data_IF_318529552181
#
_entry.id   IF_318529552181
#
_cell.length_a   1.000
_cell.length_b   1.000
_cell.length_c   1.000
_cell.angle_alpha   90.00
_cell.angle_beta   90.00
_cell.angle_gamma   90.00
#
_symmetry.space_group_name_H-M   'P 1'
#
loop_
_entity.id
_entity.type
_entity.pdbx_description
1 polymer ?
#
# COMPACT_ATOMS: atom_id res chain seq x y z
N UNK A 1 14.60 -6.05 20.93
CA UNK A 1 14.53 -7.06 19.21
C UNK A 1 15.23 -6.21 18.63
N UNK A 2 16.13 -6.71 17.61
CA UNK A 2 16.87 -5.62 16.60
C UNK A 2 15.83 -4.91 15.54
N UNK A 3 16.21 -3.88 14.79
CA UNK A 3 15.73 -2.82 14.27
C UNK A 3 15.98 -3.00 13.15
N UNK A 4 15.02 -3.45 12.14
CA UNK A 4 15.14 -3.28 10.90
C UNK A 4 14.58 -2.78 9.57
N UNK A 5 14.40 -2.91 8.49
CA UNK A 5 13.42 -1.89 7.23
C UNK A 5 13.44 -2.91 6.96
N UNK A 6 11.86 -2.95 6.42
CA UNK A 6 11.19 -4.05 5.72
C UNK A 6 11.50 -3.11 4.11
N UNK A 7 11.73 -3.48 3.38
CA UNK A 7 11.78 -2.51 1.70
C UNK A 7 10.69 -3.30 0.96
N UNK A 8 9.54 -2.78 0.58
CA UNK A 8 8.89 -3.03 0.08
C UNK A 8 9.20 -3.02 -1.66
N UNK A 9 8.64 -4.02 -2.52
CA UNK A 9 9.27 -4.33 -3.79
C UNK A 9 7.97 -4.84 -4.34
N UNK A 10 7.57 -3.73 -5.71
CA UNK A 10 7.30 -4.37 -7.34
C UNK A 10 7.95 -5.39 -7.69
N UNK A 11 7.59 -6.86 -7.78
CA UNK A 11 7.88 -8.11 -7.94
C UNK A 11 7.81 -7.97 -9.99
N UNK A 12 7.00 -7.47 -10.49
CA UNK A 12 6.27 -7.98 -11.63
C UNK A 12 7.49 -7.54 -12.60
N UNK A 13 8.31 -6.72 -12.64
CA UNK A 13 9.29 -6.61 -13.34
C UNK A 13 11.23 -6.39 -12.84
N UNK A 14 11.54 -6.43 -14.65
CA UNK A 14 12.90 -6.64 -14.03
C UNK A 14 13.81 -5.35 -13.65
N UNK A 15 13.16 -4.04 -14.14
CA UNK A 15 13.64 -3.15 -13.50
C UNK A 15 13.22 -2.48 -12.09
N UNK A 16 11.99 -2.70 -11.76
CA UNK A 16 11.58 -2.12 -10.15
C UNK A 16 12.61 -3.25 -9.58
N UNK A 17 12.53 -4.80 -9.55
CA UNK A 17 13.46 -5.19 -8.85
C UNK A 17 15.18 -5.28 -8.68
N UNK A 18 15.60 -4.74 -9.60
CA UNK A 18 16.80 -4.52 -9.87
C UNK A 18 16.85 -2.46 -9.22
N UNK A 19 16.33 -1.80 -9.11
CA UNK A 19 16.50 -0.65 -8.74
C UNK A 19 16.10 -1.03 -6.82
N UNK A 20 15.22 -1.69 -6.54
CA UNK A 20 14.93 -2.20 -4.98
C UNK A 20 16.08 -2.70 -4.93
N UNK A 21 16.56 -3.90 -4.80
CA UNK A 21 17.71 -4.55 -4.86
C UNK A 21 19.14 -3.39 -4.62
N UNK A 22 19.21 -2.08 -5.52
CA UNK A 22 20.01 -1.50 -5.50
C UNK A 22 19.64 -0.13 -4.12
N UNK A 23 18.51 -0.01 -3.34
CA UNK A 23 17.92 0.72 -2.72
C UNK A 23 18.31 -0.01 -1.72
N UNK A 24 18.32 -1.15 -1.49
CA UNK A 24 18.52 -2.10 0.19
C UNK A 24 20.35 -1.92 0.40
N UNK A 25 20.84 -2.78 -1.26
CA UNK A 25 22.45 -2.16 -0.66
C UNK A 25 23.11 -1.22 -0.50
N UNK A 26 22.07 0.15 -0.64
CA UNK A 26 22.80 1.50 -0.32
C UNK A 26 22.41 1.94 1.23
N UNK A 27 21.14 1.65 1.55
CA UNK A 27 20.81 1.27 3.15
C UNK A 27 21.94 0.44 3.73
N UNK A 28 21.65 -0.87 3.23
CA UNK A 28 22.72 -1.61 4.27
C UNK A 28 24.09 -1.03 4.03
N UNK A 29 24.91 -0.41 3.09
CA UNK A 29 26.26 0.31 3.78
C UNK A 29 25.97 1.28 4.75
N UNK A 30 24.82 1.82 4.44
CA UNK A 30 24.18 3.43 5.47
C UNK A 30 24.32 2.48 6.98
N UNK A 31 23.88 1.24 6.97
CA UNK A 31 23.80 1.07 8.69
C UNK A 31 25.36 0.44 9.13
N UNK A 32 26.00 -0.41 7.88
CA UNK A 32 27.50 -0.79 8.15
C UNK A 32 28.46 0.52 8.43
N UNK A 33 28.01 1.76 7.85
CA UNK A 33 29.02 3.25 7.98
C UNK A 33 28.47 3.92 9.65
N UNK A 34 27.51 2.88 10.16
CA UNK A 34 26.82 3.46 11.53
C UNK A 34 26.03 4.46 11.64
N UNK A 35 25.19 4.83 10.33
CA UNK A 35 24.19 6.03 10.42
C UNK A 35 22.93 6.03 11.14
N UNK A 36 22.95 4.51 10.87
CA UNK A 36 21.61 3.85 11.21
C UNK A 36 21.12 3.05 12.31
N UNK A 37 21.72 3.62 13.69
CA UNK A 37 22.02 3.59 15.08
C UNK A 37 21.17 1.68 15.26
N UNK A 38 21.49 0.80 15.86
CA UNK A 38 21.11 -0.74 16.45
C UNK A 38 20.13 -0.79 14.92
N UNK A 39 20.43 -1.11 13.46
CA UNK A 39 20.03 -1.63 12.73
C UNK A 39 20.26 -2.88 12.41
N UNK A 40 19.91 -3.70 11.93
CA UNK A 40 20.29 -5.28 10.92
C UNK A 40 20.12 -4.56 9.61
N UNK A 41 20.73 -5.35 8.51
CA UNK A 41 20.15 -5.27 6.95
C UNK A 41 18.96 -5.21 6.71
N UNK A 42 18.52 -4.44 5.91
CA UNK A 42 16.92 -4.76 5.46
C UNK A 42 16.82 -5.36 4.99
N UNK A 43 15.40 -6.39 5.68
CA UNK A 43 14.55 -7.10 5.03
C UNK A 43 13.93 -6.95 3.50
N UNK A 44 13.87 -7.77 2.42
CA UNK A 44 13.38 -7.39 1.20
C UNK A 44 12.89 -9.02 0.61
N UNK A 45 11.91 -8.67 0.67
CA UNK A 45 11.01 -10.08 0.13
C UNK A 45 11.99 -11.04 -0.91
N UNK A 46 11.74 -10.12 -2.10
CA UNK A 46 12.82 -11.19 -3.26
C UNK A 46 14.13 -12.08 -2.65
N UNK A 47 14.52 -11.37 -1.83
CA UNK A 47 15.83 -11.97 -1.43
C UNK A 47 16.01 -13.10 -0.29
N UNK A 48 15.42 -12.10 0.23
CA UNK A 48 15.27 -13.03 2.06
C UNK A 48 14.20 -14.14 2.55
N UNK A 49 13.11 -13.76 1.19
CA UNK A 49 11.97 -15.27 1.31
C UNK A 49 12.96 -16.76 1.22
N UNK A 50 11.75 -17.75 1.69
CA UNK A 50 12.30 -18.88 1.19
C UNK A 50 11.95 -18.92 -0.26
N UNK A 51 13.34 -19.60 -0.98
CA UNK A 51 13.23 -19.80 -2.53
C UNK A 51 12.01 -21.00 -3.29
N UNK A 52 11.50 -21.43 -2.26
CA UNK A 52 10.93 -22.45 -2.51
C UNK A 52 9.48 -22.46 -1.87
N UNK A 53 8.80 -20.87 -1.96
CA UNK A 53 7.47 -20.57 -1.75
C UNK A 53 6.25 -21.28 -2.53
N UNK A 54 5.72 -22.29 -2.01
CA UNK A 54 4.84 -23.23 -2.56
C UNK A 54 3.39 -22.67 -3.08
N UNK A 55 2.62 -21.62 -2.64
CA UNK A 55 1.63 -20.52 -2.67
C UNK A 55 1.94 -19.35 -2.16
N UNK A 56 0.53 -18.40 -2.71
CA UNK A 56 0.68 -17.27 -2.72
C UNK A 56 0.19 -16.49 -0.98
N UNK A 57 -0.77 -17.80 -0.54
CA UNK A 57 -1.26 -17.75 1.17
C UNK A 57 0.38 -17.56 1.77
N UNK A 58 1.11 -18.55 1.00
CA UNK A 58 2.87 -18.65 2.41
C UNK A 58 3.47 -17.46 2.08
N UNK A 59 3.49 -16.67 0.69
CA UNK A 59 4.16 -15.45 0.07
C UNK A 59 3.37 -14.21 1.51
N UNK A 60 1.72 -13.94 1.44
CA UNK A 60 1.28 -13.00 2.06
C UNK A 60 1.77 -13.59 3.74
N UNK A 61 1.93 -14.60 4.41
CA UNK A 61 2.51 -15.17 5.64
C UNK A 61 3.73 -14.59 6.12
N UNK A 62 4.46 -15.12 4.70
CA UNK A 62 5.87 -14.73 5.43
C UNK A 62 6.34 -12.96 4.97
N UNK A 63 5.40 -12.32 4.51
CA UNK A 63 5.34 -10.68 3.94
C UNK A 63 5.00 -10.29 5.19
N UNK A 64 4.04 -10.51 6.07
CA UNK A 64 3.25 -10.11 7.13
C UNK A 64 4.28 -10.35 7.81
N UNK A 65 4.57 -11.90 8.68
CA UNK A 65 6.10 -11.94 9.76
C UNK A 65 7.06 -11.31 9.35
N UNK A 66 7.57 -10.77 8.34
CA UNK A 66 8.68 -10.40 7.92
C UNK A 66 8.63 -8.72 8.37
N UNK A 67 6.82 -8.20 8.12
CA UNK A 67 6.69 -6.80 8.66
C UNK A 67 6.69 -6.58 9.73
N UNK A 68 6.23 -7.68 10.74
CA UNK A 68 6.00 -7.51 12.31
C UNK A 68 7.18 -7.66 12.96
N UNK A 69 8.08 -8.13 11.85
CA UNK A 69 9.72 -8.37 12.57
C UNK A 69 10.10 -7.18 12.48
N UNK A 70 10.12 -6.13 11.73
CA UNK A 70 10.78 -5.00 11.35
C UNK A 70 10.79 -4.04 12.23
N UNK A 71 10.84 -2.52 12.06
CA UNK A 71 10.91 -1.29 12.74
C UNK A 71 10.49 -0.19 11.89
N UNK A 72 10.27 -0.34 10.86
CA UNK A 72 10.00 0.65 9.46
C UNK A 72 9.77 0.17 8.48
N UNK A 73 9.38 0.75 7.02
CA UNK A 73 9.08 0.91 5.51
C UNK A 73 9.92 1.44 4.81
N UNK A 74 10.51 0.97 4.14
CA UNK A 74 10.86 1.70 3.00
C UNK A 74 10.25 1.30 1.52
N UNK A 75 10.98 2.06 0.29
CA UNK A 75 10.75 1.28 -1.41
C UNK A 75 10.50 2.39 -1.97
N UNK A 76 10.54 1.88 -3.25
CA UNK A 76 9.91 3.30 -4.39
C UNK A 76 8.52 2.89 -4.36
N UNK A 77 7.81 3.83 -4.51
CA UNK A 77 6.65 4.21 -5.31
C UNK A 77 6.28 5.04 -6.36
N UNK A 78 6.78 4.44 -7.33
CA UNK A 78 6.92 4.41 -8.71
C UNK A 78 5.63 3.90 -9.64
N UNK A 79 5.42 4.57 -10.46
CA UNK A 79 4.48 3.49 -11.94
C UNK A 79 2.95 4.37 -11.85
N UNK A 80 2.40 4.72 -12.82
CA UNK A 80 1.01 4.81 -13.55
C UNK A 80 0.09 4.25 -12.41
N UNK A 81 0.53 2.99 -12.49
CA UNK A 81 -0.50 2.23 -11.34
C UNK A 81 0.37 2.05 -10.69
N UNK A 82 -0.54 1.68 -9.15
CA UNK A 82 0.62 1.42 -7.72
C UNK A 82 0.49 -0.15 -7.74
N UNK A 83 1.28 -1.05 -7.30
CA UNK A 83 1.14 -2.02 -6.60
C UNK A 83 0.38 -2.32 -5.69
N UNK A 84 -0.61 -2.74 -5.64
CA UNK A 84 -1.58 -2.78 -4.60
C UNK A 84 -1.38 -4.11 -3.24
N UNK A 85 -0.67 -4.81 -3.52
CA UNK A 85 0.62 -5.23 -2.34
C UNK A 85 1.47 -3.93 -1.35
N UNK A 86 2.31 -3.55 -1.92
CA UNK A 86 3.05 -2.50 -1.88
C UNK A 86 1.98 -1.53 -0.69
N UNK A 87 0.67 -1.04 -1.62
CA UNK A 87 -0.34 -0.09 -0.82
C UNK A 87 -0.83 -0.88 0.25
N UNK A 88 -1.11 -2.07 0.59
CA UNK A 88 -1.20 -3.14 1.48
C UNK A 88 0.01 -2.70 2.97
N UNK A 89 1.01 -3.24 2.09
CA UNK A 89 2.15 -3.22 3.12
C UNK A 89 2.07 -1.58 3.58
N UNK A 90 1.99 -0.44 3.25
CA UNK A 90 1.89 0.74 3.71
C UNK A 90 0.84 0.70 5.05
N UNK A 91 -0.02 0.32 4.07
CA UNK A 91 -1.17 1.19 5.38
C UNK A 91 -1.23 -0.36 6.79
N UNK A 92 -0.52 -1.59 6.37
CA UNK A 92 -0.47 -2.41 7.93
C UNK A 92 0.89 -1.55 8.33
N UNK A 93 1.92 -1.38 7.75
CA UNK A 93 3.40 -1.26 8.53
C UNK A 93 2.42 0.62 9.10
N UNK A 94 1.68 1.32 8.74
CA UNK A 94 1.09 2.16 9.66
C UNK A 94 0.42 2.07 10.53
N UNK A 95 -0.22 0.95 10.93
CA UNK A 95 -1.25 0.35 12.13
C UNK A 95 -0.42 -0.40 13.23
N UNK A 96 1.09 -0.70 12.16
CA UNK A 96 2.12 -1.32 13.62
C UNK A 96 3.58 0.43 14.62
N UNK A 97 3.08 1.61 13.80
CA UNK A 97 3.03 3.10 14.38
C UNK A 97 4.75 2.85 13.60
N UNK A 98 5.06 2.33 12.41
CA UNK A 98 6.21 2.28 12.12
C UNK A 98 6.62 3.98 11.13
N UNK A 99 7.87 4.14 11.07
CA UNK A 99 7.89 5.69 10.22
C UNK A 99 8.06 4.79 9.06
N UNK A 100 7.66 5.50 7.92
CA UNK A 100 7.42 5.10 6.53
C UNK A 100 7.79 6.34 5.89
N UNK A 101 9.12 5.86 4.90
CA UNK A 101 9.83 6.67 3.94
C UNK A 101 10.09 6.05 2.49
N UNK A 102 9.42 6.45 1.89
CA UNK A 102 9.48 5.86 0.65
C UNK A 102 10.15 7.00 -0.62
N UNK A 103 10.55 6.12 -1.89
CA UNK A 103 11.82 6.66 -2.69
C UNK A 103 10.00 6.74 -4.28
N UNK A 104 10.00 8.25 -4.81
CA UNK A 104 9.36 8.13 -5.83
C UNK A 104 9.83 9.02 -7.07
N UNK A 105 10.58 8.02 -8.13
CA UNK A 105 11.00 9.15 -9.22
C UNK A 105 10.14 9.40 -10.48
N UNK A 106 8.87 9.01 -10.37
CA UNK A 106 7.76 9.68 -10.95
C UNK A 106 7.71 10.92 -10.69
N UNK A 107 7.24 11.58 -12.35
CA UNK A 107 6.89 12.67 -12.09
C UNK A 107 5.42 12.57 -12.58
N UNK A 108 4.58 11.59 -12.18
CA UNK A 108 3.44 11.94 -12.75
C UNK A 108 2.10 12.57 -11.43
N UNK A 109 1.97 13.61 -12.32
CA UNK A 109 0.92 14.34 -10.91
C UNK A 109 -0.38 13.78 -11.77
N UNK A 110 -0.88 12.16 -10.97
CA UNK A 110 -2.03 11.85 -11.72
C UNK A 110 -3.60 11.98 -10.78
N UNK A 111 -4.16 13.16 -10.99
CA UNK A 111 -5.36 13.22 -10.79
C UNK A 111 -5.98 14.46 -11.28
N UNK A 112 -7.48 14.36 -11.97
CA UNK A 112 -8.26 15.20 -12.27
C UNK A 112 -8.00 16.70 -12.11
N UNK A 113 -7.66 17.00 -10.69
CA UNK A 113 -7.21 18.24 -10.07
C UNK A 113 -6.02 18.55 -10.14
N UNK A 114 -4.98 17.77 -10.52
CA UNK A 114 -3.24 17.78 -10.45
C UNK A 114 -2.83 17.64 -9.36
N UNK A 115 -3.61 17.76 -8.11
CA UNK A 115 -3.16 16.65 -7.00
C UNK A 115 -1.95 15.63 -7.49
N UNK A 116 -0.97 15.01 -6.55
CA UNK A 116 -0.34 13.79 -6.53
C UNK A 116 -1.42 12.60 -5.50
N UNK A 117 -1.48 11.28 -6.31
CA UNK A 117 -1.87 10.50 -5.74
C UNK A 117 -1.50 10.52 -4.05
N UNK A 118 0.34 10.74 -4.12
CA UNK A 118 0.44 11.39 -2.86
C UNK A 118 0.06 12.06 -1.63
N UNK A 119 -0.89 12.65 -2.31
CA UNK A 119 -1.46 13.69 -1.32
C UNK A 119 -2.40 13.59 -0.21
N UNK A 120 -2.87 11.93 -0.82
CA UNK A 120 -4.40 11.40 0.03
C UNK A 120 -3.02 10.33 1.08
N UNK A 121 -2.32 10.02 0.70
CA UNK A 121 -1.81 8.91 1.97
C UNK A 121 -0.46 9.87 2.58
N UNK A 122 -0.17 11.00 2.20
CA UNK A 122 1.13 11.72 2.48
C UNK A 122 1.34 12.07 3.92
N UNK A 123 -0.10 12.09 5.18
CA UNK A 123 -0.34 12.18 5.91
C UNK A 123 0.50 10.47 7.11
N UNK A 124 0.56 9.48 5.94
CA UNK A 124 0.70 8.33 6.69
C UNK A 124 2.26 8.04 6.11
N UNK A 125 2.92 8.90 5.97
CA UNK A 125 4.47 8.77 5.65
C UNK A 125 5.17 9.83 6.45
N UNK A 126 6.65 8.87 6.47
CA UNK A 126 7.16 10.55 7.92
C UNK A 126 8.07 11.02 6.72
N UNK A 127 8.09 10.60 5.18
CA UNK A 127 8.69 11.30 3.95
C UNK A 127 8.60 10.76 2.73
N UNK A 128 8.33 11.27 1.54
CA UNK A 128 8.55 11.01 0.48
C UNK A 128 9.56 11.70 -0.33
N UNK A 129 10.41 11.21 -0.64
CA UNK A 129 11.78 11.82 -1.41
C UNK A 129 11.56 11.45 -2.82
N UNK A 130 11.04 13.12 -3.66
CA UNK A 130 10.59 13.03 -4.99
C UNK A 130 11.48 13.53 -5.73
N UNK A 131 11.73 13.34 -7.08
CA UNK A 131 12.32 13.58 -8.22
C UNK A 131 11.80 15.42 -8.66
N UNK A 132 12.74 16.30 -8.11
CA UNK A 132 12.04 18.08 -8.04
C UNK A 132 12.21 18.29 -9.36
N UNK A 133 12.41 17.60 -10.96
CA UNK A 133 12.16 18.65 -11.93
C UNK A 133 11.96 17.36 -12.80
N UNK A 134 11.27 17.79 -14.53
CA UNK A 134 11.23 17.06 -15.50
C UNK A 134 12.57 17.67 -15.87
N UNK A 135 13.86 16.52 -16.48
CA UNK A 135 14.47 16.73 -17.30
C UNK A 135 14.35 17.89 -18.48
N UNK A 136 15.10 18.52 -18.63
CA UNK A 136 15.57 20.02 -19.71
C UNK A 136 15.09 18.74 -21.07
N UNK A 137 13.69 19.42 -21.93
CA UNK A 137 12.93 18.51 -23.20
C UNK A 137 14.58 18.39 -24.53
N UNK A 138 15.62 18.84 -24.50
CA UNK A 138 16.80 19.04 -25.43
C UNK A 138 18.00 18.57 -24.85
N UNK A 139 18.10 18.17 -23.96
CA UNK A 139 20.01 17.77 -23.94
C UNK A 139 20.33 16.43 -24.64
N UNK A 140 21.48 16.71 -24.96
CA UNK A 140 21.80 15.47 -25.83
C UNK A 140 21.93 14.45 -24.78
N UNK A 141 21.87 12.66 -25.09
CA UNK A 141 21.24 11.48 -24.31
C UNK A 141 22.59 11.89 -23.37
N UNK A 142 23.74 11.95 -23.93
CA UNK A 142 24.78 11.78 -22.48
C UNK A 142 24.65 12.90 -21.19
N UNK A 143 23.92 13.90 -21.68
CA UNK A 143 23.64 14.62 -21.00
C UNK A 143 22.36 14.90 -19.98
N UNK A 144 21.19 14.00 -20.75
CA UNK A 144 20.01 13.07 -20.29
C UNK A 144 20.31 12.56 -19.21
N UNK A 145 20.93 11.25 -19.31
CA UNK A 145 21.91 10.32 -18.53
C UNK A 145 22.38 10.81 -17.44
N UNK A 146 23.43 12.01 -17.67
CA UNK A 146 23.88 12.31 -16.57
C UNK A 146 23.28 13.24 -15.83
N UNK A 147 22.32 14.05 -15.75
CA UNK A 147 21.55 14.87 -15.23
C UNK A 147 20.65 13.64 -14.32
N UNK A 148 19.84 12.98 -15.16
CA UNK A 148 18.71 11.44 -14.19
C UNK A 148 19.64 10.87 -12.90
N UNK A 149 21.25 10.95 -13.37
CA UNK A 149 21.73 10.13 -12.14
C UNK A 149 21.93 11.20 -11.05
N UNK A 150 22.29 12.51 -11.45
CA UNK A 150 22.38 13.42 -10.33
C UNK A 150 20.92 13.60 -9.59
N UNK A 151 19.86 13.54 -10.14
CA UNK A 151 18.66 13.75 -9.57
C UNK A 151 18.51 12.37 -8.74
N UNK A 152 18.81 11.65 -9.35
CA UNK A 152 18.40 9.86 -8.79
C UNK A 152 19.46 9.72 -7.10
N UNK A 153 20.75 10.36 -7.10
CA UNK A 153 21.43 10.44 -6.54
C UNK A 153 20.95 11.26 -5.22
N UNK A 154 19.91 12.95 -5.84
CA UNK A 154 20.06 13.92 -4.89
C UNK A 154 18.54 13.13 -3.93
N UNK A 155 17.92 12.48 -4.82
CA UNK A 155 16.73 11.11 -4.24
C UNK A 155 17.45 10.50 -2.68
N UNK A 156 17.82 9.84 -3.13
CA UNK A 156 18.87 8.68 -2.37
C UNK A 156 19.28 9.57 -0.81
N UNK A 157 19.71 11.21 -1.20
CA UNK A 157 20.51 11.76 -0.54
C UNK A 157 19.40 12.54 0.77
N UNK A 158 18.31 12.13 0.25
CA UNK A 158 16.89 12.70 0.23
C UNK A 158 16.18 12.00 1.59
N UNK A 159 16.36 10.99 1.06
CA UNK A 159 15.80 9.58 2.07
C UNK A 159 16.88 9.00 3.19
N UNK A 160 18.13 9.01 2.88
CA UNK A 160 19.11 8.89 3.86
C UNK A 160 19.17 10.02 4.75
N UNK A 161 19.09 11.19 4.53
CA UNK A 161 18.92 12.01 5.88
C UNK A 161 17.40 11.67 6.68
N UNK A 162 16.25 11.11 6.19
CA UNK A 162 15.15 10.76 6.25
C UNK A 162 15.20 9.57 7.66
N UNK A 163 15.97 8.92 6.66
CA UNK A 163 16.20 7.67 7.88
C UNK A 163 17.47 7.40 8.85
N UNK A 164 18.26 8.30 8.82
CA UNK A 164 19.39 8.83 9.74
C UNK A 164 18.11 9.54 11.18
N UNK A 165 17.07 10.06 10.59
CA UNK A 165 16.59 11.36 11.29
C UNK A 165 15.49 10.54 12.32
N UNK A 166 15.10 9.45 11.68
CA UNK A 166 14.07 8.08 12.30
C UNK A 166 15.04 7.22 12.89
N UNK A 167 16.57 7.10 12.26
CA UNK A 167 16.81 5.49 13.16
C UNK A 167 18.28 5.95 13.56
N UNK A 168 18.89 6.95 13.30
CA UNK A 168 20.16 7.28 13.87
C UNK A 168 20.58 7.78 15.46
N UNK A 169 19.11 7.31 15.73
CA UNK A 169 19.12 7.17 17.22
C UNK A 169 17.68 6.51 17.77
N UNK A 170 18.15 5.74 18.84
CA UNK A 170 17.38 4.52 19.40
C UNK A 170 15.84 5.76 19.98
N UNK A 171 14.61 5.45 19.19
CA UNK A 171 12.94 6.26 19.60
C UNK A 171 12.04 5.24 19.53
N UNK A 172 11.35 5.22 20.25
CA UNK A 172 10.48 4.39 20.80
C UNK A 172 9.13 4.20 19.12
N UNK A 173 9.00 3.49 19.04
CA UNK A 173 8.03 3.86 17.63
C UNK A 173 6.93 4.21 18.29
N UNK A 174 5.91 4.92 17.15
CA UNK A 174 4.39 5.32 17.70
C UNK A 174 3.52 4.15 18.56
N UNK A 175 2.78 4.65 18.76
CA UNK A 175 1.37 3.43 19.32
C UNK A 175 0.78 2.73 18.28
N UNK A 176 0.27 1.56 18.76
CA UNK A 176 -0.26 0.81 17.31
C UNK A 176 -1.44 1.49 17.05
N UNK A 177 -1.57 1.44 16.24
CA UNK A 177 -3.54 2.07 15.95
C UNK A 177 -4.35 0.92 16.18
N UNK A 178 -5.47 0.76 16.77
CA UNK A 178 -6.05 0.21 17.20
C UNK A 178 -7.63 0.47 16.89
N UNK A 179 -8.45 -0.85 16.70
CA UNK A 179 -9.89 -0.59 16.67
C UNK A 179 -10.42 0.13 18.12
N UNK A 180 -12.00 0.63 17.43
CA UNK A 180 -12.25 1.69 18.28
C UNK A 180 -13.86 0.82 18.16
N UNK A 181 -14.25 0.98 19.22
CA UNK A 181 -15.64 0.73 19.79
C UNK A 181 -16.84 1.05 18.36
N UNK A 182 -17.42 0.16 17.96
CA UNK A 182 -18.39 0.00 16.76
C UNK A 182 -19.22 1.25 16.72
N UNK A 183 -19.45 1.94 15.86
CA UNK A 183 -20.71 3.41 15.33
C UNK A 183 -20.84 2.75 14.71
N UNK A 184 -20.81 2.16 13.17
CA UNK A 184 -20.72 1.73 12.04
C UNK A 184 -20.76 0.31 11.55
N UNK A 185 -21.91 -0.57 11.38
CA UNK A 185 -21.72 -1.81 10.44
C UNK A 185 -20.98 -2.08 9.96
N UNK A 186 -20.81 -1.28 8.96
CA UNK A 186 -20.08 -1.18 7.63
C UNK A 186 -19.19 0.20 6.95
N UNK A 187 -17.85 0.20 6.34
CA UNK A 187 -17.00 1.11 6.12
C UNK A 187 -17.54 1.04 4.47
N UNK A 188 -17.51 1.48 4.07
CA UNK A 188 -17.85 1.49 2.39
C UNK A 188 -16.58 2.53 1.56
N UNK A 189 -15.86 1.43 0.87
CA UNK A 189 -14.58 1.97 -0.10
C UNK A 189 -14.87 3.72 -0.62
N UNK A 190 -14.49 4.37 -0.95
CA UNK A 190 -14.43 5.60 -1.80
C UNK A 190 -14.50 4.96 -3.50
N UNK A 191 -13.28 4.13 -3.67
CA UNK A 191 -13.75 3.34 -5.29
C UNK A 191 -14.49 3.18 -5.83
N UNK A 192 -16.05 3.12 -5.24
CA UNK A 192 -16.94 2.86 -5.79
C UNK A 192 -17.85 4.09 -6.43
N UNK A 193 -17.56 5.24 -5.90
CA UNK A 193 -17.54 6.45 -6.73
C UNK A 193 -16.54 6.66 -8.09
N UNK A 194 -15.80 6.19 -8.09
CA UNK A 194 -14.60 6.96 -9.27
C UNK A 194 -15.45 6.20 -10.47
N UNK A 195 -16.00 4.91 -10.83
CA UNK A 195 -17.03 5.04 -12.00
C UNK A 195 -18.72 4.86 -12.17
N UNK A 196 -19.03 5.06 -13.24
CA UNK A 196 -20.37 4.58 -12.98
C UNK A 196 -20.81 3.08 -12.45
N UNK A 197 -20.42 2.39 -13.18
CA UNK A 197 -20.53 1.04 -12.58
C UNK A 197 -20.09 0.59 -11.33
N UNK A 198 -19.37 1.36 -10.83
CA UNK A 198 -19.08 1.43 -8.95
C UNK A 198 -20.16 2.07 -8.02
N UNK A 199 -20.22 3.41 -8.66
CA UNK A 199 -21.77 4.05 -7.92
C UNK A 199 -23.06 3.14 -8.44
N UNK A 200 -23.21 2.84 -9.76
CA UNK A 200 -24.13 1.74 -9.27
C UNK A 200 -24.26 0.84 -8.38
N UNK A 201 -23.18 0.00 -8.26
CA UNK A 201 -22.91 -1.05 -7.17
C UNK A 201 -22.89 -0.88 -5.79
N UNK A 202 -22.43 0.40 -5.58
CA UNK A 202 -22.64 0.90 -4.03
C UNK A 202 -24.09 1.46 -3.95
N UNK A 203 -24.94 1.76 -4.78
CA UNK A 203 -26.69 1.77 -4.74
C UNK A 203 -26.81 0.77 -3.60
N UNK A 204 -26.83 -0.20 -5.03
CA UNK A 204 -27.12 -1.81 -4.10
C UNK A 204 -26.72 -2.26 -3.16
N UNK A 205 -25.10 -1.99 -2.52
CA UNK A 205 -25.07 -2.65 -1.39
C UNK A 205 -25.25 -1.52 0.00
N UNK A 206 -25.99 -0.39 -0.51
CA UNK A 206 -26.47 0.70 0.63
C UNK A 206 -28.06 0.16 0.76
N UNK A 207 -28.98 -0.21 -0.55
CA UNK A 207 -29.98 -0.87 -0.31
C UNK A 207 -29.51 -1.91 0.66
N UNK A 208 -29.03 -2.82 0.13
CA UNK A 208 -28.88 -4.10 1.45
C UNK A 208 -29.14 -3.85 2.35
N UNK A 209 -27.63 -3.13 3.14
CA UNK A 209 -27.58 -2.59 4.09
C UNK A 209 -28.60 -2.12 5.07
N UNK A 210 -29.75 -1.06 4.55
CA UNK A 210 -30.68 -0.62 4.86
C UNK A 210 -31.66 -1.52 5.11
N UNK A 211 -31.82 -3.00 4.14
CA UNK A 211 -32.77 -3.76 3.85
C UNK A 211 -32.70 -4.85 5.45
N UNK A 212 -31.14 -4.31 5.86
CA UNK A 212 -30.91 -5.41 6.99
C UNK A 212 -31.15 -4.72 8.05
N UNK A 213 -31.15 -3.85 8.29
CA UNK A 213 -31.09 -2.99 9.53
C UNK A 213 -30.13 -2.62 9.81
N UNK A 214 -28.61 -2.38 9.10
CA UNK A 214 -27.55 -1.77 9.44
C UNK A 214 -27.27 -0.53 8.94
N UNK A 215 -25.96 -0.42 9.82
CA UNK A 215 -25.53 1.24 9.65
C UNK A 215 -24.03 1.42 8.96
N UNK A 216 -23.89 2.34 8.11
CA UNK A 216 -22.62 2.37 7.20
C UNK A 216 -22.35 4.04 7.28
N UNK A 217 -20.91 3.88 6.91
CA UNK A 217 -20.40 5.39 6.38
C UNK A 217 -19.35 4.92 5.02
N UNK A 218 -19.71 6.41 4.49
CA UNK A 218 -18.91 6.22 3.20
C UNK A 218 -17.45 6.37 3.41
N UNK A 219 -16.62 6.07 2.29
CA UNK A 219 -14.90 6.74 2.23
C UNK A 219 -15.15 7.82 1.70
N UNK A 220 -14.38 9.15 2.46
CA UNK A 220 -14.28 10.34 1.43
C UNK A 220 -13.35 10.36 0.73
N UNK A 221 -13.74 10.44 -0.84
CA UNK A 221 -12.71 10.48 -2.15
C UNK A 221 -12.57 11.92 -1.93
N UNK A 222 -12.39 12.70 -1.58
CA UNK A 222 -11.67 14.29 -1.37
C UNK A 222 -11.45 14.73 -0.16
N UNK A 223 -11.08 13.52 0.61
CA UNK A 223 -10.72 13.91 2.12
C UNK A 223 -9.54 13.56 2.35
N UNK A 224 -9.00 13.89 3.77
CA UNK A 224 -7.38 13.46 4.06
C UNK A 224 -7.54 11.91 4.65
N UNK A 225 -7.03 11.14 4.29
CA UNK A 225 -6.97 9.49 4.39
C UNK A 225 -7.01 9.31 5.68
N UNK A 226 -6.73 9.98 7.20
CA UNK A 226 -7.06 9.86 8.67
C UNK A 226 -8.62 10.22 9.06
N UNK A 227 -9.23 10.79 8.26
CA UNK A 227 -11.20 10.62 8.59
C UNK A 227 -11.09 9.25 7.50
N UNK A 228 -10.98 8.34 6.73
CA UNK A 228 -11.17 7.45 6.42
C UNK A 228 -10.57 6.23 7.07
N UNK A 229 -9.33 6.33 7.48
CA UNK A 229 -8.66 5.71 9.39
C UNK A 229 -9.87 5.52 10.34
N UNK A 230 -10.38 6.40 10.64
CA UNK A 230 -11.05 7.07 11.84
C UNK A 230 -12.66 6.30 11.57
N UNK A 231 -12.96 6.28 10.21
CA UNK A 231 -14.15 5.96 9.72
C UNK A 231 -14.70 4.23 10.27
N UNK A 232 -13.35 3.98 9.64
CA UNK A 232 -13.18 2.35 9.15
C UNK A 232 -12.42 1.82 10.29
N UNK A 233 -11.79 2.53 11.48
CA UNK A 233 -12.13 1.97 12.91
C UNK A 233 -12.66 1.74 13.88
N UNK A 234 -14.32 2.91 13.29
CA UNK A 234 -15.45 2.37 14.12
C UNK A 234 -16.31 1.46 13.23
N UNK A 235 -16.16 1.09 12.29
CA UNK A 235 -16.70 0.40 11.88
C UNK A 235 -16.50 -1.30 11.76
N UNK A 236 -17.36 -2.06 11.75
CA UNK A 236 -17.72 -3.48 12.16
C UNK A 236 -16.76 -4.09 11.37
N UNK A 237 -16.84 -3.49 9.71
CA UNK A 237 -16.25 -4.09 8.67
C UNK A 237 -15.85 -2.97 7.85
N UNK A 238 -15.52 -3.43 6.52
CA UNK A 238 -14.81 -2.40 5.78
C UNK A 238 -15.31 -3.33 4.40
N UNK A 239 -16.00 -2.57 3.38
CA UNK A 239 -16.41 -3.47 2.17
C UNK A 239 -15.82 -2.43 0.73
N UNK A 240 -14.79 -3.26 0.26
CA UNK A 240 -13.91 -2.93 -0.94
C UNK A 240 -14.24 -2.88 -1.93
N UNK A 241 -13.38 -2.23 -2.91
CA UNK A 241 -13.78 -2.47 -4.73
C UNK A 241 -12.53 -2.54 -4.94
N UNK A 242 -12.28 -3.86 -5.89
CA UNK A 242 -11.25 -4.08 -7.37
C UNK A 242 -11.54 -4.60 -8.24
N UNK A 243 -12.80 -3.76 -9.02
CA UNK A 243 -13.06 -4.23 -9.72
C UNK A 243 -12.17 -2.84 -11.02
N UNK A 244 -11.84 -1.86 -10.35
CA UNK A 244 -10.47 -0.96 -11.30
C UNK A 244 -9.40 -1.65 -11.53
N UNK A 245 -9.04 -1.58 -12.94
CA UNK A 245 -7.82 -1.94 -13.35
C UNK A 245 -6.78 -2.29 -12.41
N UNK A 246 -6.59 -1.46 -11.14
CA UNK A 246 -5.89 -1.86 -10.06
C UNK A 246 -7.08 -1.72 -9.37
N UNK A 247 -6.72 -2.04 -7.42
CA UNK A 247 -7.44 -1.14 -6.79
C UNK A 247 -6.88 0.25 -6.18
N UNK A 248 -7.25 1.02 -6.37
CA UNK A 248 -6.59 2.33 -6.03
C UNK A 248 -5.31 2.29 -4.98
N UNK A 249 -4.56 2.75 -5.21
CA UNK A 249 -3.69 2.78 -3.61
C UNK A 249 -4.26 3.42 -2.32
N UNK A 250 -5.40 4.11 -2.55
CA UNK A 250 -6.80 4.80 -1.33
C UNK A 250 -6.68 3.41 -0.84
N UNK A 251 -7.08 2.29 -1.77
CA UNK A 251 -7.99 0.93 -1.19
C UNK A 251 -6.62 0.32 -1.02
N UNK A 252 -5.68 -0.38 -1.69
CA UNK A 252 -4.83 -0.75 -0.58
C UNK A 252 -4.40 -0.52 0.47
N UNK A 253 -3.76 0.62 0.70
CA UNK A 253 -3.46 0.90 2.08
C UNK A 253 -4.96 0.99 3.41
N UNK A 254 -6.17 1.16 2.45
CA UNK A 254 -7.13 1.16 3.44
C UNK A 254 -7.36 -0.29 4.31
N UNK A 255 -7.25 -1.40 2.73
CA UNK A 255 -7.49 -2.54 3.29
C UNK A 255 -6.50 -3.36 3.81
N UNK A 256 -4.85 -2.81 4.08
CA UNK A 256 -3.97 -2.94 5.20
C UNK A 256 -3.99 -2.66 6.27
N UNK A 257 -4.69 -1.08 6.46
CA UNK A 257 -5.07 -0.86 7.64
C UNK A 257 -6.34 -1.75 8.32
N UNK A 258 -7.33 -2.05 7.66
CA UNK A 258 -8.57 -3.18 8.13
C UNK A 258 -7.82 -4.13 9.07
N UNK A 259 -6.85 -5.07 7.70
CA UNK A 259 -6.38 -6.02 8.69
C UNK A 259 -5.63 -6.05 9.37
N UNK A 260 -4.59 -4.96 9.73
CA UNK A 260 -4.00 -4.39 10.89
C UNK A 260 -4.37 -4.10 12.28
N UNK A 261 -5.94 -3.90 12.34
CA UNK A 261 -6.62 -3.45 13.18
C UNK A 261 -7.88 -4.83 13.12
N UNK A 262 -7.64 -5.49 12.79
CA UNK A 262 -8.38 -6.62 13.08
C UNK A 262 -10.02 -7.03 12.50
N UNK A 263 -9.84 -5.73 11.28
CA UNK A 263 -11.31 -5.75 10.79
C UNK A 263 -10.96 -6.50 9.40
N UNK A 264 -11.25 -7.32 9.50
CA UNK A 264 -11.05 -8.16 7.87
C UNK A 264 -12.07 -7.32 6.96
N UNK A 265 -11.89 -7.13 5.65
CA UNK A 265 -12.78 -6.77 4.78
C UNK A 265 -13.21 -7.95 3.83
N UNK A 266 -14.69 -7.59 3.36
CA UNK A 266 -15.06 -8.16 2.42
C UNK A 266 -14.22 -7.22 0.65
N UNK A 267 -13.88 -7.78 -0.01
CA UNK A 267 -13.39 -7.53 -1.49
C UNK A 267 -14.30 -7.83 -2.36
N UNK A 268 -14.64 -6.56 -3.15
CA UNK A 268 -15.54 -7.17 -4.33
C UNK A 268 -14.86 -7.02 -5.74
N UNK A 269 -14.40 -8.13 -6.27
CA UNK A 269 -13.95 -7.97 -6.98
C UNK A 269 -14.87 -8.99 -8.47
N UNK A 270 -15.45 -8.60 -9.12
CA UNK A 270 -16.25 -9.13 -10.31
C UNK A 270 -15.74 -10.31 -10.63
N UNK A 271 -16.08 -11.17 -11.67
CA UNK A 271 -15.72 -12.28 -12.44
C UNK A 271 -15.06 -11.96 -13.28
N UNK A 272 -15.47 -10.86 -13.81
CA UNK A 272 -14.58 -10.27 -14.91
C UNK A 272 -13.21 -10.51 -15.21
N UNK A 273 -13.10 -10.09 -13.90
CA UNK A 273 -11.34 -10.28 -13.83
C UNK A 273 -10.25 -11.21 -13.72
N UNK A 274 -11.58 -12.50 -13.72
CA UNK A 274 -11.17 -13.97 -13.71
C UNK A 274 -10.77 -14.59 -14.92
N UNK A 275 -11.38 -14.17 -15.99
CA UNK A 275 -10.54 -15.00 -17.14
C UNK A 275 -9.68 -13.84 -18.01
N UNK A 276 -8.94 -13.74 -17.58
CA UNK A 276 -7.62 -13.59 -18.53
C UNK A 276 -7.05 -14.94 -18.53
N UNK A 277 -7.39 -15.64 -19.79
CA UNK A 277 -6.88 -17.03 -20.18
C UNK A 277 -5.73 -17.17 -20.03
N UNK A 278 -5.42 -17.93 -19.47
CA UNK A 278 -4.11 -18.53 -19.85
C UNK A 278 -2.99 -18.24 -18.68
N UNK A 279 -3.44 -17.46 -17.58
CA UNK A 279 -1.96 -17.43 -16.90
C UNK A 279 -2.96 -18.35 -15.23
N UNK A 280 -1.91 -19.69 -15.59
CA UNK A 280 -2.68 -20.16 -14.50
C UNK A 280 -1.64 -19.55 -13.17
N UNK A 281 -1.38 -18.70 -12.77
CA UNK A 281 -0.47 -18.39 -11.63
C UNK A 281 -1.53 -16.78 -11.35
N UNK A 282 -1.76 -16.14 -12.09
CA UNK A 282 -2.17 -14.83 -11.20
C UNK A 282 -3.38 -14.19 -11.22
N UNK A 283 -4.57 -15.22 -10.29
CA UNK A 283 -5.53 -14.88 -10.52
C UNK A 283 -5.62 -13.49 -9.65
N UNK A 284 -5.98 -12.38 -10.15
CA UNK A 284 -6.71 -11.66 -10.72
C UNK A 284 -6.22 -10.04 -9.15
N UNK A 285 -6.00 -11.28 -8.16
CA UNK A 285 -5.53 -9.85 -7.18
C UNK A 285 -4.91 -10.55 -6.44
N UNK A 286 -3.72 -8.85 -6.39
CA UNK A 286 -2.37 -9.43 -5.24
C UNK A 286 -3.32 -10.27 -4.24
N UNK A 287 -1.95 -11.21 -3.96
CA UNK A 287 -1.90 -12.14 -2.55
C UNK A 287 -2.42 -11.31 -1.25
N UNK A 288 -1.50 -9.89 -1.26
CA UNK A 288 -2.35 -9.11 0.05
C UNK A 288 -3.48 -8.68 0.29
N UNK A 289 -3.72 -7.97 -0.74
CA UNK A 289 -5.02 -7.90 -0.82
C UNK A 289 -6.25 -9.35 -0.72
N UNK A 290 -5.93 -10.29 -1.51
CA UNK A 290 -6.51 -12.15 -1.56
C UNK A 290 -6.73 -12.12 0.02
N UNK A 291 -5.50 -12.56 0.52
CA UNK A 291 -5.33 -13.01 1.82
C UNK A 291 -5.63 -12.56 3.09
N UNK A 292 -5.72 -11.27 2.86
CA UNK A 292 -6.61 -10.32 4.11
C UNK A 292 -7.74 -9.68 3.88
N UNK A 293 -8.36 -10.19 3.39
CA UNK A 293 -9.95 -9.91 3.44
C UNK A 293 -10.22 -11.47 4.01
N UNK A 294 -11.35 -11.07 4.40
CA UNK A 294 -12.00 -12.19 5.22
C UNK A 294 -12.82 -12.62 3.97
N UNK A 295 -13.58 -12.54 2.96
CA UNK A 295 -14.14 -12.80 1.83
C UNK A 295 -14.05 -12.16 0.83
N UNK A 296 -13.62 -12.76 -0.18
CA UNK A 296 -13.88 -12.08 -1.85
C UNK A 296 -14.83 -12.42 -2.74
N UNK A 297 -15.89 -11.48 -2.68
CA UNK A 297 -17.13 -11.81 -3.25
C UNK A 297 -16.98 -11.51 -4.71
N UNK A 298 -17.70 -12.30 -5.84
CA UNK A 298 -17.25 -12.02 -7.00
C UNK A 298 -18.49 -11.24 -7.79
N UNK A 299 -19.90 -11.10 -6.88
CA UNK A 299 -20.85 -10.94 -7.20
C UNK A 299 -21.80 -10.31 -6.44
N UNK A 300 -22.58 -9.23 -6.91
CA UNK A 300 -23.10 -8.43 -5.86
C UNK A 300 -24.54 -8.97 -5.38
N UNK A 301 -24.92 -9.99 -5.81
CA UNK A 301 -25.96 -11.03 -4.97
C UNK A 301 -24.90 -11.87 -3.93
N UNK A 302 -23.66 -12.12 -4.16
CA UNK A 302 -23.35 -13.15 -2.83
C UNK A 302 -22.91 -11.46 -1.70
N UNK A 303 -22.19 -10.78 -2.27
CA UNK A 303 -22.40 -9.39 -1.18
C UNK A 303 -23.38 -9.33 -0.66
N UNK A 304 -24.56 -8.70 -1.05
CA UNK A 304 -26.02 -8.26 -0.48
C UNK A 304 -26.11 -9.61 0.02
N UNK A 305 -25.98 -11.22 0.18
CA UNK A 305 -26.31 -12.30 1.23
C UNK A 305 -25.26 -12.08 2.49
N UNK A 306 -24.42 -11.88 1.82
CA UNK A 306 -23.52 -11.78 3.22
C UNK A 306 -23.83 -10.50 4.44
N UNK A 307 -24.35 -9.49 3.46
CA UNK A 307 -24.74 -8.29 4.49
C UNK A 307 -25.97 -9.04 5.00
N UNK A 308 -26.73 -9.34 4.40
CA UNK A 308 -28.16 -9.54 5.17
C UNK A 308 -27.99 -10.87 6.35
N UNK A 309 -27.09 -11.87 6.41
CA UNK A 309 -26.79 -12.82 7.07
C UNK A 309 -26.29 -12.00 8.51
#
# INVERSE_FOLDING_TARGET
MPRRLYVQCRLFNVNDRLATINLCDRIDRWIDMGLLVGMEHTFLPIRDDPVNVANELEIFNNDIAAINECSGLTGFFDGATYDSGCSFEIGYAYTLGYPINLVTTDFFKWTPSGSSNFFYCSQLLNTVATLAAVPDMNPSISDYRQKNLEQLERVFSILQNNLVFDFGTIKPLKPRIEALPIEYDYYLDPNFQYTEAGRYLQNQIVDAIKAANKTFVYGNNMGLILTDIENLRKSGRGIFYSDVFEPDLDSGILQGIAYGIGRKPYTYASNSKQYLEGADWYGYLNCMITYSAETIVTSINELTGLIQS
#
